data_IF_036980893204
#
_entry.id   IF_036980893204
#
_cell.length_a   1.000
_cell.length_b   1.000
_cell.length_c   1.000
_cell.angle_alpha   90.00
_cell.angle_beta   90.00
_cell.angle_gamma   90.00
#
_symmetry.space_group_name_H-M   'P 1'
#
loop_
_entity.id
_entity.type
_entity.pdbx_description
1 polymer ?
#
# COMPACT_ATOMS: atom_id res chain seq x y z
N UNK A 1 -1.52 10.94 23.63
CA UNK A 1 -2.23 10.66 22.58
C UNK A 1 -3.27 12.19 22.16
N UNK A 2 -4.58 12.25 22.41
CA UNK A 2 -5.72 13.09 22.49
C UNK A 2 -4.97 14.22 22.50
N UNK A 3 -4.07 14.58 23.46
CA UNK A 3 -3.98 16.46 23.52
C UNK A 3 -2.45 16.29 22.68
N UNK A 4 -1.89 15.41 22.34
CA UNK A 4 -0.67 15.69 21.88
C UNK A 4 -1.39 15.56 20.29
N UNK A 5 -2.47 14.96 19.77
CA UNK A 5 -3.26 15.10 18.32
C UNK A 5 -3.81 16.14 18.42
N UNK A 6 -4.48 16.82 19.43
CA UNK A 6 -5.11 18.56 19.11
C UNK A 6 -3.83 19.41 19.03
N UNK A 7 -3.05 19.29 19.32
CA UNK A 7 -1.80 20.40 19.80
C UNK A 7 -1.27 20.41 18.47
N UNK A 8 -1.02 18.98 17.60
CA UNK A 8 -0.17 18.59 16.32
C UNK A 8 -1.37 19.19 15.60
N UNK A 9 -2.52 19.21 16.00
CA UNK A 9 -3.39 19.54 14.74
C UNK A 9 -3.82 21.24 14.74
N UNK A 10 -3.79 22.27 15.72
CA UNK A 10 -3.42 23.25 16.00
C UNK A 10 -1.75 24.00 15.37
N UNK A 11 -0.89 23.23 15.58
CA UNK A 11 0.11 23.64 14.60
C UNK A 11 0.26 22.88 13.17
N UNK A 12 -0.62 22.31 12.88
CA UNK A 12 -0.77 21.80 11.64
C UNK A 12 -1.75 22.86 10.84
N UNK A 13 -2.81 23.69 11.24
CA UNK A 13 -3.09 24.60 10.97
C UNK A 13 -2.63 25.96 10.18
N UNK A 14 -1.14 25.72 11.19
CA UNK A 14 -0.45 27.07 10.98
C UNK A 14 0.58 26.72 9.90
N UNK A 15 1.14 25.47 10.45
CA UNK A 15 1.88 25.17 9.16
C UNK A 15 2.65 23.62 9.14
N UNK A 16 1.69 22.48 7.97
CA UNK A 16 1.81 21.21 8.32
C UNK A 16 3.18 20.39 8.39
N UNK A 17 4.20 21.46 7.69
CA UNK A 17 6.05 21.14 8.06
C UNK A 17 6.39 21.15 9.02
N UNK A 18 5.66 22.09 10.71
CA UNK A 18 6.01 22.55 11.47
C UNK A 18 5.27 21.61 12.75
N UNK A 19 4.11 21.02 11.93
CA UNK A 19 3.14 19.73 12.61
C UNK A 19 4.10 18.53 12.75
N UNK A 20 4.20 17.97 10.91
CA UNK A 20 5.81 16.68 10.82
C UNK A 20 6.61 17.21 11.74
N UNK A 21 7.37 18.11 11.88
CA UNK A 21 8.60 18.23 12.56
C UNK A 21 8.28 18.43 14.29
N UNK A 22 7.25 18.48 14.75
CA UNK A 22 6.80 18.37 15.96
C UNK A 22 6.46 17.05 16.35
N UNK A 23 5.74 16.36 15.47
CA UNK A 23 5.96 14.78 15.62
C UNK A 23 7.52 13.86 15.46
N UNK A 24 7.90 14.50 14.83
CA UNK A 24 9.13 14.00 15.00
C UNK A 24 10.42 14.40 15.88
N UNK A 25 9.47 15.44 17.24
CA UNK A 25 10.42 15.19 18.45
C UNK A 25 9.89 14.43 18.98
N UNK A 26 8.92 13.63 19.13
CA UNK A 26 8.09 12.82 19.95
C UNK A 26 8.83 11.25 19.77
N UNK A 27 8.30 10.16 20.78
CA UNK A 27 8.87 8.70 20.47
C UNK A 27 7.92 8.31 19.48
N UNK A 28 8.71 7.89 18.54
CA UNK A 28 8.02 6.78 17.08
C UNK A 28 6.53 6.01 17.79
N UNK A 29 6.25 5.66 18.90
CA UNK A 29 4.75 5.30 19.60
C UNK A 29 3.87 6.20 19.97
N UNK A 30 4.07 7.75 20.53
CA UNK A 30 3.81 8.66 20.98
C UNK A 30 3.04 9.48 19.78
N UNK A 31 4.01 9.55 18.92
CA UNK A 31 4.08 9.78 17.19
C UNK A 31 2.47 9.18 16.47
N UNK A 32 3.15 8.26 16.85
CA UNK A 32 1.99 7.23 15.82
C UNK A 32 0.47 7.28 16.69
N UNK A 33 0.30 7.28 17.92
CA UNK A 33 -0.96 7.65 18.75
C UNK A 33 -0.93 8.33 18.61
N UNK A 34 -0.78 9.90 18.87
CA UNK A 34 -1.23 10.73 18.29
C UNK A 34 -1.52 11.27 16.97
N UNK A 35 -1.39 10.65 15.78
CA UNK A 35 -1.39 10.08 14.06
C UNK A 35 -2.59 9.32 14.21
N UNK A 36 -2.71 8.31 14.89
CA UNK A 36 -3.87 7.74 14.93
C UNK A 36 -5.82 7.94 15.11
N UNK A 37 -5.18 9.10 16.32
CA UNK A 37 -6.12 9.87 17.01
C UNK A 37 -6.86 11.00 15.46
N UNK A 38 -5.82 11.65 15.22
CA UNK A 38 -5.65 12.28 13.88
C UNK A 38 -6.76 11.66 12.93
N UNK A 39 -6.27 10.75 12.38
CA UNK A 39 -6.60 9.86 10.89
C UNK A 39 -7.56 8.95 11.00
N UNK A 40 -8.12 8.35 12.54
CA UNK A 40 -8.77 7.46 12.67
C UNK A 40 -10.70 7.35 12.28
N UNK A 41 -10.98 7.38 11.14
CA UNK A 41 -12.72 7.59 11.22
C UNK A 41 -13.62 7.73 12.51
N UNK A 42 -13.06 6.67 13.00
CA UNK A 42 -13.53 6.62 14.15
C UNK A 42 -13.71 7.52 15.62
N UNK A 43 -12.46 8.50 15.52
CA UNK A 43 -11.87 9.09 16.40
C UNK A 43 -12.69 10.41 16.74
N UNK A 44 -13.04 10.85 17.70
CA UNK A 44 -13.46 12.13 17.60
C UNK A 44 -12.52 13.43 17.29
N UNK A 45 -11.62 13.55 17.12
CA UNK A 45 -10.40 14.37 17.15
C UNK A 45 -9.55 13.71 15.92
N UNK A 46 -10.66 13.53 15.37
CA UNK A 46 -10.27 13.25 13.72
C UNK A 46 -10.23 14.48 12.60
N UNK A 47 -8.83 15.04 12.37
CA UNK A 47 -8.97 16.12 11.76
C UNK A 47 -8.96 15.61 10.08
N UNK A 48 -9.59 16.33 9.36
CA UNK A 48 -10.69 16.34 8.04
C UNK A 48 -10.07 17.44 7.14
N UNK A 49 -9.11 18.73 7.67
CA UNK A 49 -8.03 19.65 7.32
C UNK A 49 -7.27 19.96 6.17
N UNK A 50 -7.80 20.61 4.89
CA UNK A 50 -6.67 20.18 4.04
C UNK A 50 -5.46 20.11 3.86
N UNK A 51 -4.50 20.87 5.02
CA UNK A 51 -3.14 20.81 5.18
C UNK A 51 -2.94 19.21 5.97
N UNK A 52 -3.84 18.30 5.50
CA UNK A 52 -3.44 16.74 6.59
C UNK A 52 -2.99 16.28 5.37
N UNK A 53 -3.19 16.59 4.21
CA UNK A 53 -2.46 15.88 3.33
C UNK A 53 -0.94 16.32 2.95
N UNK A 54 -0.66 17.65 3.11
CA UNK A 54 0.99 18.07 3.19
C UNK A 54 1.27 17.67 4.65
N UNK A 55 1.30 17.40 5.83
CA UNK A 55 1.42 16.69 6.86
C UNK A 55 1.86 14.85 7.11
N UNK A 56 0.32 14.94 6.37
CA UNK A 56 1.10 13.34 5.90
C UNK A 56 1.97 12.83 4.81
N UNK A 57 2.07 13.58 3.84
CA UNK A 57 3.38 13.45 3.44
C UNK A 57 4.71 13.53 3.63
N UNK A 58 4.92 14.55 4.70
CA UNK A 58 6.44 14.52 5.42
C UNK A 58 6.56 13.71 6.65
N UNK A 59 5.38 12.83 7.14
CA UNK A 59 5.61 11.87 8.45
C UNK A 59 6.90 11.03 7.75
N UNK A 60 7.47 10.03 8.97
CA UNK A 60 8.75 9.37 8.65
C UNK A 60 7.66 8.22 8.24
N UNK A 61 8.44 7.08 7.58
CA UNK A 61 7.98 6.04 7.42
C UNK A 61 7.79 4.99 8.73
N UNK A 62 8.43 5.42 9.69
CA UNK A 62 8.48 4.94 11.12
C UNK A 62 7.11 4.78 11.90
N UNK A 63 6.47 6.48 11.83
CA UNK A 63 5.74 6.81 12.43
C UNK A 63 4.66 6.03 11.66
N UNK A 64 4.19 6.36 10.05
CA UNK A 64 3.45 5.70 9.43
C UNK A 64 2.75 4.20 9.52
N UNK A 65 3.95 3.19 9.94
CA UNK A 65 4.07 1.99 10.18
C UNK A 65 3.13 1.43 11.29
N UNK A 66 3.67 2.28 12.50
CA UNK A 66 2.93 2.56 14.06
C UNK A 66 1.43 2.54 14.02
N UNK A 67 1.00 3.47 13.11
CA UNK A 67 0.11 4.38 12.94
C UNK A 67 -1.33 2.88 13.28
N UNK A 68 -2.02 3.05 14.27
CA UNK A 68 -3.56 1.77 14.40
C UNK A 68 -5.30 2.78 14.33
N UNK A 69 -5.52 1.74 13.73
CA UNK A 69 -5.37 0.78 12.61
C UNK A 69 -4.38 1.60 11.28
N UNK A 70 -3.88 1.08 10.70
CA UNK A 70 -3.39 0.78 9.51
C UNK A 70 -3.74 1.28 8.63
N UNK A 71 -5.44 0.51 8.46
CA UNK A 71 -6.14 1.05 7.51
C UNK A 71 -7.04 2.33 7.80
N UNK A 72 -6.53 3.40 8.93
CA UNK A 72 -6.75 4.72 9.33
C UNK A 72 -6.20 5.62 8.11
N UNK A 73 -4.57 5.42 7.95
CA UNK A 73 -3.48 5.42 6.96
C UNK A 73 -4.20 5.61 5.56
N UNK A 74 -4.48 4.17 5.65
CA UNK A 74 -5.31 4.05 3.84
C UNK A 74 -6.32 4.83 3.09
N UNK A 75 -7.13 5.26 4.21
CA UNK A 75 -8.59 6.07 4.03
C UNK A 75 -7.87 7.56 4.37
N UNK A 76 -7.02 7.97 4.86
CA UNK A 76 -6.69 9.07 5.33
C UNK A 76 -5.62 9.56 3.76
N UNK A 77 -4.90 8.60 3.44
CA UNK A 77 -3.90 9.34 1.86
C UNK A 77 -5.37 9.22 1.15
N UNK A 78 -6.21 8.02 1.00
CA UNK A 78 -7.31 8.33 -0.18
C UNK A 78 -7.78 9.73 -0.15
N UNK A 79 -8.30 10.25 1.08
CA UNK A 79 -9.12 11.42 1.30
C UNK A 79 -8.06 12.38 0.81
N UNK A 80 -7.17 12.59 1.56
CA UNK A 80 -6.24 13.98 1.62
C UNK A 80 -5.22 14.07 0.70
N UNK A 81 -4.97 12.99 -0.31
CA UNK A 81 -4.07 12.92 -1.12
C UNK A 81 -4.23 12.72 -2.36
N UNK A 82 -3.71 13.62 -3.29
CA UNK A 82 -3.72 13.22 -4.76
C UNK A 82 -3.16 11.99 -5.21
N UNK A 83 -3.43 10.78 -6.05
CA UNK A 83 -3.13 9.56 -6.21
C UNK A 83 -1.53 9.92 -6.68
N UNK A 84 -1.28 10.51 -6.90
CA UNK A 84 0.70 10.58 -7.16
C UNK A 84 1.08 10.76 -5.75
N UNK A 85 0.89 11.64 -5.04
CA UNK A 85 1.52 11.98 -3.54
C UNK A 85 1.22 10.83 -3.00
N UNK A 86 0.09 9.84 -2.60
CA UNK A 86 -0.01 8.69 -1.96
C UNK A 86 0.57 7.68 -2.43
N UNK A 87 1.10 7.16 -3.79
CA UNK A 87 2.18 6.47 -4.26
C UNK A 87 3.23 6.67 -3.95
N UNK A 88 3.88 8.38 -3.75
CA UNK A 88 5.55 8.51 -3.61
C UNK A 88 5.25 8.20 -1.83
N UNK A 89 4.05 8.20 -0.88
CA UNK A 89 4.27 8.07 0.58
C UNK A 89 4.10 6.57 0.90
N UNK A 90 3.58 5.71 0.01
CA UNK A 90 3.70 4.55 -0.24
C UNK A 90 4.84 3.45 -0.89
N UNK A 91 5.88 4.57 -1.57
CA UNK A 91 6.97 3.83 -2.05
C UNK A 91 8.22 4.08 -1.01
N UNK A 92 7.99 4.60 -0.04
CA UNK A 92 8.52 5.25 1.43
C UNK A 92 8.52 3.82 2.12
N UNK A 93 8.10 2.75 2.16
CA UNK A 93 7.53 1.68 3.16
C UNK A 93 7.35 0.50 1.99
N UNK A 94 7.55 -0.02 3.17
CA UNK A 94 7.90 -1.55 3.28
C UNK A 94 6.33 -2.37 2.70
N UNK A 95 6.74 -3.58 1.42
CA UNK A 95 5.57 -4.01 1.05
C UNK A 95 4.32 -4.73 1.95
N UNK A 96 4.83 -4.91 3.16
CA UNK A 96 4.10 -5.64 4.33
C UNK A 96 3.31 -4.38 5.06
N UNK A 97 3.67 -3.19 5.13
CA UNK A 97 3.06 -2.06 5.71
C UNK A 97 1.83 -1.34 4.75
N UNK A 98 2.77 -1.17 3.44
CA UNK A 98 1.59 -1.09 2.57
C UNK A 98 0.74 -2.06 2.12
N UNK A 99 0.69 -3.43 2.17
CA UNK A 99 -0.40 -4.13 2.59
C UNK A 99 -1.73 -3.60 3.02
N UNK A 100 -1.36 -3.77 4.64
CA UNK A 100 -1.93 -3.39 5.58
C UNK A 100 -2.68 -2.31 5.58
N UNK A 101 -2.09 -0.98 4.95
CA UNK A 101 -2.60 0.37 4.49
C UNK A 101 -3.47 0.25 3.44
N UNK A 102 -2.89 -0.01 2.88
CA UNK A 102 -3.77 -0.25 1.39
C UNK A 102 -5.04 -0.99 1.21
N UNK A 103 -5.43 -2.22 2.47
CA UNK A 103 -7.15 -2.50 3.07
C UNK A 103 -8.08 -0.99 3.56
N UNK A 104 -7.37 -0.17 4.02
CA UNK A 104 -7.66 1.25 4.14
C UNK A 104 -8.84 1.91 2.92
N UNK A 105 -8.31 1.58 1.71
CA UNK A 105 -8.54 2.12 0.26
C UNK A 105 -9.56 1.69 0.13
N UNK A 106 -10.70 1.97 -1.20
CA UNK A 106 -11.37 1.16 -2.05
C UNK A 106 -10.29 0.74 -3.50
N UNK A 107 -11.25 -0.34 -4.08
CA UNK A 107 -10.60 -0.88 -4.96
C UNK A 107 -10.54 0.17 -6.24
N UNK A 108 -11.03 0.68 -6.40
CA UNK A 108 -10.67 2.23 -7.80
C UNK A 108 -9.73 3.02 -6.91
N UNK A 109 -9.62 3.42 -5.83
CA UNK A 109 -8.71 4.43 -4.80
C UNK A 109 -7.32 3.31 -5.55
N UNK A 110 -6.56 2.49 -4.86
CA UNK A 110 -5.94 1.42 -5.17
C UNK A 110 -5.64 1.44 -6.63
N UNK A 111 -6.23 1.59 -7.53
CA UNK A 111 -6.33 1.76 -8.72
C UNK A 111 -5.79 2.82 -9.22
N UNK A 112 -6.01 3.79 -9.11
CA UNK A 112 -5.37 4.79 -9.36
C UNK A 112 -4.32 5.63 -8.70
N UNK A 113 -3.59 4.40 -7.62
CA UNK A 113 -2.18 4.58 -6.79
C UNK A 113 -1.63 4.16 -7.34
N UNK A 114 -1.89 3.01 -8.23
CA UNK A 114 -1.68 1.92 -8.73
C UNK A 114 -0.98 2.35 -10.27
N UNK A 115 -1.86 3.14 -10.92
CA UNK A 115 -1.65 3.57 -12.25
C UNK A 115 0.04 4.82 -12.14
N UNK A 116 -0.33 5.70 -11.04
CA UNK A 116 0.33 7.05 -10.92
C UNK A 116 1.97 6.16 -10.28
N UNK A 117 1.67 5.02 -9.51
CA UNK A 117 3.17 3.80 -8.88
C UNK A 117 3.41 3.82 -10.29
N UNK A 118 3.17 3.29 -11.39
CA UNK A 118 3.52 2.82 -12.58
C UNK A 118 4.11 4.17 -13.45
N UNK A 119 3.83 5.18 -13.41
CA UNK A 119 4.12 6.28 -13.78
C UNK A 119 5.39 6.91 -13.19
N UNK A 120 5.73 6.70 -11.84
CA UNK A 120 6.65 6.83 -11.32
C UNK A 120 7.81 6.20 -11.78
N UNK A 121 7.27 5.09 -11.77
CA UNK A 121 9.00 3.96 -12.23
C UNK A 121 9.14 4.03 -13.56
N UNK A 122 8.39 4.56 -14.22
CA UNK A 122 8.36 4.58 -15.79
C UNK A 122 9.36 6.03 -15.71
N UNK A 123 8.67 7.09 -14.93
CA UNK A 123 9.78 8.27 -15.09
C UNK A 123 11.25 7.50 -14.34
N UNK A 124 11.15 7.01 -13.62
CA UNK A 124 13.03 6.48 -13.30
C UNK A 124 13.43 5.31 -13.96
N UNK A 125 13.18 4.63 -14.52
CA UNK A 125 13.41 3.83 -15.32
C UNK A 125 14.15 2.52 -14.47
N UNK A 126 13.10 2.31 -13.52
CA UNK A 126 12.85 1.25 -13.32
C UNK A 126 11.39 0.11 -14.12
N UNK A 127 11.69 -1.14 -13.56
CA UNK A 127 10.67 -2.04 -13.78
C UNK A 127 9.53 -1.61 -12.96
N UNK A 128 8.51 -1.96 -13.30
CA UNK A 128 6.81 -1.67 -12.44
C UNK A 128 7.13 -2.97 -11.23
N UNK A 129 7.36 -4.05 -11.61
CA UNK A 129 7.30 -5.04 -10.91
C UNK A 129 8.53 -4.71 -9.22
N UNK A 130 8.86 -4.03 -9.56
CA UNK A 130 10.28 -3.85 -8.24
C UNK A 130 9.38 -2.53 -7.32
N UNK A 131 8.31 -2.13 -7.23
CA UNK A 131 7.37 -1.55 -6.06
C UNK A 131 6.82 -2.08 -4.96
N UNK A 132 7.19 -2.04 -4.08
CA UNK A 132 6.23 -2.47 -2.77
C UNK A 132 5.14 -2.32 -2.58
N UNK A 133 4.32 -1.53 -3.71
CA UNK A 133 2.61 -1.55 -4.09
C UNK A 133 2.67 -2.76 -4.72
N UNK A 134 2.65 -3.36 -5.74
CA UNK A 134 2.80 -4.79 -6.72
C UNK A 134 3.00 -5.68 -5.30
N UNK A 135 3.93 -6.00 -4.61
CA UNK A 135 4.15 -6.70 -3.74
C UNK A 135 3.07 -6.51 -2.81
N UNK A 136 2.32 -5.78 -2.46
CA UNK A 136 1.27 -5.52 -1.42
C UNK A 136 -0.29 -6.10 -2.06
N UNK A 137 -0.36 -5.72 -3.17
CA UNK A 137 -1.57 -6.59 -3.91
C UNK A 137 -1.63 -7.84 -3.51
N UNK A 138 -0.82 -8.94 -3.52
CA UNK A 138 -1.34 -9.82 -3.52
C UNK A 138 -1.92 -10.25 -2.38
N UNK A 139 -1.71 -9.75 -0.91
CA UNK A 139 -2.26 -9.73 0.80
C UNK A 139 -3.55 -9.18 0.53
N UNK A 140 -3.60 -8.37 -0.49
CA UNK A 140 -4.81 -7.15 -0.55
C UNK A 140 -6.06 -8.17 -1.53
N UNK A 141 -5.70 -8.56 -2.39
CA UNK A 141 -6.19 -9.46 -3.73
C UNK A 141 -7.00 -10.36 -2.93
N UNK A 142 -5.82 -10.96 -2.15
CA UNK A 142 -6.22 -12.41 -1.45
C UNK A 142 -7.15 -12.34 -0.62
N UNK A 143 -7.47 -10.91 0.25
CA UNK A 143 -8.22 -10.71 1.38
C UNK A 143 -9.50 -9.77 0.86
N UNK A 144 -9.90 -9.65 -0.38
CA UNK A 144 -10.96 -9.21 -1.18
C UNK A 144 -12.11 -10.11 -1.60
N UNK A 145 -13.28 -9.80 -1.71
CA UNK A 145 -14.27 -10.81 -2.18
C UNK A 145 -14.27 -10.94 -3.83
N UNK A 146 -14.34 -12.60 -3.85
CA UNK A 146 -13.88 -13.14 -5.36
C UNK A 146 -14.15 -12.17 -6.74
N UNK A 147 -15.54 -11.57 -6.92
CA UNK A 147 -16.12 -10.64 -7.70
C UNK A 147 -15.10 -9.28 -7.61
N UNK A 148 -15.05 -8.63 -6.27
CA UNK A 148 -14.12 -7.19 -6.19
C UNK A 148 -12.89 -7.79 -6.73
N UNK A 149 -11.92 -8.62 -6.50
CA UNK A 149 -10.65 -9.45 -6.98
C UNK A 149 -10.65 -9.41 -8.53
N UNK A 150 -11.70 -10.23 -9.02
CA UNK A 150 -11.83 -10.01 -10.38
C UNK A 150 -11.69 -9.01 -11.28
N UNK A 151 -12.72 -7.68 -10.69
CA UNK A 151 -12.70 -6.56 -11.32
C UNK A 151 -11.48 -5.69 -11.16
N UNK A 152 -10.78 -5.80 -10.31
CA UNK A 152 -9.39 -5.11 -9.91
C UNK A 152 -8.52 -5.76 -10.74
N UNK A 153 -8.04 -6.93 -10.82
CA UNK A 153 -7.42 -7.45 -12.30
C UNK A 153 -7.55 -7.27 -13.12
N UNK A 154 -8.86 -7.31 -13.76
CA UNK A 154 -9.06 -7.04 -15.07
C UNK A 154 -8.70 -5.60 -15.58
N UNK A 155 -9.32 -4.80 -14.10
CA UNK A 155 -8.38 -3.06 -14.76
C UNK A 155 -7.25 -2.95 -14.98
N UNK A 156 -6.16 -3.88 -14.44
CA UNK A 156 -5.18 -3.37 -13.99
C UNK A 156 -3.82 -3.92 -15.48
N UNK A 157 -2.51 -3.84 -15.89
CA UNK A 157 -1.88 -3.82 -17.20
C UNK A 157 -1.63 -5.84 -16.70
N UNK A 158 -1.52 -6.71 -17.51
CA UNK A 158 -1.78 -8.26 -17.55
C UNK A 158 -0.59 -8.57 -17.05
N UNK A 159 0.94 -8.62 -17.15
CA UNK A 159 1.69 -8.66 -16.51
C UNK A 159 1.80 -8.95 -15.14
N UNK A 160 1.06 -7.84 -14.41
CA UNK A 160 1.04 -7.43 -13.02
C UNK A 160 -0.53 -8.15 -12.61
N UNK A 161 -1.27 -8.69 -13.24
CA UNK A 161 -2.52 -9.33 -13.10
C UNK A 161 -2.05 -10.40 -12.69
N UNK A 162 -1.20 -11.19 -13.67
CA UNK A 162 -0.79 -12.29 -13.66
C UNK A 162 0.62 -12.43 -12.62
N UNK A 163 1.35 -11.80 -12.76
CA UNK A 163 2.41 -11.65 -11.25
C UNK A 163 1.23 -11.77 -10.13
N UNK A 164 0.85 -10.83 -10.08
CA UNK A 164 -0.37 -11.15 -8.49
C UNK A 164 -1.06 -12.41 -8.22
N UNK A 165 -1.60 -13.05 -9.44
CA UNK A 165 -2.29 -14.11 -9.49
C UNK A 165 -1.55 -15.36 -9.29
N UNK A 166 0.29 -15.55 -9.90
CA UNK A 166 0.83 -16.41 -9.83
C UNK A 166 1.41 -16.49 -7.95
N UNK A 167 1.77 -15.15 -7.70
CA UNK A 167 1.65 -15.33 -6.27
C UNK A 167 0.90 -15.52 -5.32
N UNK A 168 -0.37 -15.53 -5.35
CA UNK A 168 -1.62 -15.85 -4.73
C UNK A 168 -1.48 -17.62 -4.70
N UNK A 169 -2.40 -17.79 -3.19
CA UNK A 169 -2.44 -19.27 -3.48
C UNK A 169 -3.32 -19.78 -4.26
N UNK A 170 -2.92 -20.77 -4.66
CA UNK A 170 -3.94 -21.96 -6.10
C UNK A 170 -5.25 -21.55 -5.98
N UNK A 171 -5.59 -22.29 -4.64
CA UNK A 171 -7.39 -22.51 -4.14
C UNK A 171 -8.24 -20.61 -4.46
N UNK A 172 -7.31 -19.56 -3.98
CA UNK A 172 -7.97 -18.55 -3.94
C UNK A 172 -7.84 -18.19 -5.61
N UNK A 173 -6.93 -18.14 -5.97
CA UNK A 173 -6.25 -17.85 -7.79
C UNK A 173 -7.96 -18.33 -8.13
N UNK A 174 -7.77 -20.07 -7.95
CA UNK A 174 -8.76 -20.56 -8.76
C UNK A 174 -10.11 -20.24 -8.76
N UNK A 175 -10.88 -20.12 -7.10
CA UNK A 175 -11.99 -19.12 -6.70
C UNK A 175 -12.37 -17.86 -8.14
N UNK A 176 -11.34 -16.42 -7.44
CA UNK A 176 -11.46 -15.83 -8.36
C UNK A 176 -11.03 -15.79 -9.76
N UNK A 177 -10.51 -16.81 -10.54
CA UNK A 177 -10.47 -17.06 -12.25
C UNK A 177 -12.19 -17.54 -12.56
N UNK A 178 -13.24 -18.47 -11.46
CA UNK A 178 -14.21 -18.23 -12.21
C UNK A 178 -14.92 -17.07 -12.12
N UNK A 179 -14.62 -15.92 -11.47
CA UNK A 179 -15.54 -14.74 -12.08
C UNK A 179 -14.57 -13.73 -12.79
N UNK A 180 -13.45 -14.11 -13.32
CA UNK A 180 -12.89 -13.27 -14.27
C UNK A 180 -13.45 -13.60 -15.53
N UNK A 181 -13.79 -12.46 -16.37
CA UNK A 181 -13.85 -12.57 -17.40
C UNK A 181 -12.88 -12.51 -18.36
N UNK A 182 -11.46 -12.16 -18.37
CA UNK A 182 -10.59 -11.84 -19.47
C UNK A 182 -9.98 -12.73 -19.58
N UNK A 183 -10.06 -13.05 -21.13
CA UNK A 183 -9.45 -14.71 -21.45
C UNK A 183 -7.86 -14.86 -22.10
N UNK A 184 -7.33 -13.85 -21.72
CA UNK A 184 -5.61 -13.80 -22.00
C UNK A 184 -5.09 -13.92 -20.52
N UNK A 185 -5.70 -13.53 -19.36
CA UNK A 185 -5.29 -13.74 -18.23
C UNK A 185 -5.61 -15.33 -17.56
N UNK A 186 -6.46 -15.74 -18.14
CA UNK A 186 -7.24 -16.81 -18.25
C UNK A 186 -6.25 -18.04 -18.94
N UNK A 187 -5.93 -17.70 -20.04
CA UNK A 187 -5.16 -18.81 -20.93
C UNK A 187 -3.25 -18.20 -20.84
N UNK A 188 -3.06 -17.51 -19.79
CA UNK A 188 -1.70 -17.16 -19.69
C UNK A 188 -1.80 -18.24 -17.97
N UNK A 189 -2.81 -18.06 -17.33
CA UNK A 189 -2.94 -18.98 -15.72
C UNK A 189 -2.98 -20.45 -16.21
N UNK A 190 -3.80 -20.95 -16.99
CA UNK A 190 -3.67 -22.36 -17.72
C UNK A 190 -2.55 -22.19 -18.29
N UNK A 191 -1.81 -21.75 -18.81
CA UNK A 191 -0.15 -22.11 -19.31
C UNK A 191 0.55 -21.91 -18.09
N UNK A 192 0.45 -21.52 -17.05
CA UNK A 192 1.32 -21.80 -15.88
C UNK A 192 1.67 -23.19 -15.83
N UNK A 193 0.60 -23.98 -16.23
CA UNK A 193 1.28 -25.76 -15.72
C UNK A 193 1.95 -26.23 -16.88
N UNK A 194 3.13 -24.85 -17.84
CA UNK A 194 3.43 -25.41 -18.69
C UNK A 194 4.61 -24.53 -18.92
N UNK A 195 4.85 -23.39 -17.92
CA UNK A 195 5.87 -22.39 -17.34
C UNK A 195 6.82 -23.55 -16.07
N UNK A 196 7.20 -24.59 -16.42
CA UNK A 196 8.23 -24.98 -15.81
C UNK A 196 9.01 -23.48 -15.18
N UNK A 197 9.09 -23.17 -14.64
CA UNK A 197 9.96 -22.02 -13.43
C UNK A 197 10.44 -22.77 -12.17
N UNK A 198 11.76 -23.11 -13.03
CA UNK A 198 12.66 -23.57 -11.87
C UNK A 198 12.57 -22.83 -10.37
N UNK A 199 11.96 -23.43 -9.79
CA UNK A 199 12.34 -22.57 -8.18
C UNK A 199 13.24 -22.05 -7.92
N UNK A 200 13.18 -20.62 -7.78
CA UNK A 200 14.05 -19.77 -6.95
C UNK A 200 14.75 -20.52 -6.22
N UNK A 201 15.44 -21.20 -5.95
CA UNK A 201 16.14 -21.56 -4.95
C UNK A 201 16.96 -20.30 -4.56
N UNK A 202 16.41 -19.82 -3.38
CA UNK A 202 16.86 -18.86 -2.59
C UNK A 202 18.14 -19.07 -1.91
N UNK A 203 19.20 -19.58 -2.90
CA UNK A 203 20.75 -20.28 -2.07
C UNK A 203 20.73 -19.08 -1.14
N UNK A 204 20.93 -19.65 0.60
CA UNK A 204 21.33 -18.73 1.72
C UNK A 204 22.97 -18.62 1.30
N UNK A 205 23.15 -17.13 0.98
CA UNK A 205 24.62 -17.20 1.03
C UNK A 205 25.22 -17.05 1.72
N UNK A 206 24.66 -17.86 2.90
CA UNK A 206 25.40 -18.04 4.11
C UNK A 206 26.61 -19.55 4.61
N UNK A 207 26.47 -19.74 3.27
CA UNK A 207 27.45 -21.62 3.50
C UNK A 207 28.34 -21.31 2.31
N UNK A 208 28.76 -20.45 1.77
CA UNK A 208 29.95 -20.01 1.18
C UNK A 208 31.45 -19.45 1.35
N UNK A 209 31.76 -19.86 2.95
CA UNK A 209 33.01 -19.49 3.74
C UNK A 209 33.05 -20.55 4.20
N UNK A 210 33.73 -22.44 3.99
CA UNK A 210 34.38 -22.67 4.33
C UNK A 210 34.98 -23.65 3.37
N UNK A 211 36.43 -23.28 3.22
CA UNK A 211 37.18 -23.72 2.21
C UNK A 211 38.92 -23.47 2.59
#
# INVERSE_FOLDING_TARGET
AVEQSRILAEVGRVSPTQAAKATSLLSHTEAASAVSTMVNPGSSDRVNEPWMGSFLEILSPQILRNVEPPTAIGGALATHLSPNAAAKVLHTLEPMDVSRIIEGMSPAEVKQVLEQSAAIQTESGKPMSDTPLIAALVPYVSAMDDSQAAALLESIPSDIAVGVMMCTPEERSNEIMTHTRRRDLKERMANKSTLYLDACTITNLRDAIAG
#
